data_IF_290020885046
#
_entry.id   IF_290020885046
#
_cell.length_a   1.000
_cell.length_b   1.000
_cell.length_c   1.000
_cell.angle_alpha   90.00
_cell.angle_beta   90.00
_cell.angle_gamma   90.00
#
_symmetry.space_group_name_H-M   'P 1'
#
loop_
_entity.id
_entity.type
_entity.pdbx_description
1 polymer ?
#
# COMPACT_ATOMS: atom_id res chain seq x y z
N UNK A 1 13.98 2.41 -18.08
CA UNK A 1 14.74 2.92 -18.18
C UNK A 1 15.47 2.42 -17.46
N UNK A 2 16.99 2.27 -18.00
CA UNK A 2 17.99 1.05 -17.20
C UNK A 2 18.28 1.54 -15.88
N UNK A 3 18.97 0.54 -14.89
CA UNK A 3 19.43 1.14 -13.58
C UNK A 3 20.27 2.20 -13.85
N UNK A 4 20.62 3.11 -12.74
CA UNK A 4 22.42 3.59 -12.91
C UNK A 4 22.81 3.12 -12.03
N UNK A 5 24.12 3.36 -12.43
CA UNK A 5 25.18 2.13 -11.75
C UNK A 5 25.30 2.17 -10.29
N UNK A 6 24.45 3.13 -9.23
CA UNK A 6 24.57 3.13 -8.08
C UNK A 6 23.67 2.48 -8.06
N UNK A 7 22.33 2.56 -8.52
CA UNK A 7 21.17 1.17 -8.02
C UNK A 7 21.89 0.05 -8.11
N UNK A 8 22.49 -0.44 -9.20
CA UNK A 8 23.13 -1.91 -9.79
C UNK A 8 23.81 -1.91 -8.42
N UNK A 9 24.73 -1.45 -8.25
CA UNK A 9 25.43 -1.49 -7.39
C UNK A 9 24.70 -1.78 -5.25
N UNK A 10 23.82 -0.93 -5.55
CA UNK A 10 22.96 -0.95 -4.18
C UNK A 10 22.32 -2.15 -4.50
N UNK A 11 21.80 -2.63 -5.16
CA UNK A 11 21.33 -3.94 -5.61
C UNK A 11 22.13 -5.06 -5.36
N UNK A 12 23.29 -4.92 -6.13
CA UNK A 12 24.57 -6.21 -5.36
C UNK A 12 24.84 -6.50 -4.19
N UNK A 13 24.79 -5.05 -3.54
CA UNK A 13 25.13 -5.04 -2.09
C UNK A 13 24.15 -6.05 -1.66
N UNK A 14 22.78 -5.42 -2.06
CA UNK A 14 21.58 -5.81 -1.13
C UNK A 14 21.57 -7.81 -0.63
N UNK A 15 21.75 -7.82 -2.37
CA UNK A 15 21.68 -9.93 -2.30
C UNK A 15 22.87 -10.41 -1.84
N UNK A 16 24.07 -9.97 -1.71
CA UNK A 16 25.15 -10.19 -0.74
C UNK A 16 24.68 -10.36 0.42
N UNK A 17 24.46 -8.89 0.50
CA UNK A 17 23.93 -8.95 2.82
C UNK A 17 22.94 -10.07 2.76
N UNK A 18 21.92 -10.19 2.15
CA UNK A 18 21.02 -11.07 2.25
C UNK A 18 21.66 -12.67 2.36
N UNK A 19 22.56 -12.92 1.09
CA UNK A 19 22.86 -14.57 1.16
C UNK A 19 23.88 -14.30 2.61
N UNK A 20 24.42 -13.36 3.20
CA UNK A 20 25.04 -13.65 4.16
C UNK A 20 24.44 -13.63 5.73
N UNK A 21 23.11 -13.13 5.36
CA UNK A 21 21.84 -13.38 6.52
C UNK A 21 21.58 -14.34 6.81
N UNK A 22 20.89 -14.97 5.70
CA UNK A 22 20.48 -16.51 5.23
C UNK A 22 21.64 -17.56 5.85
N UNK A 23 22.87 -17.43 5.20
CA UNK A 23 24.49 -17.93 6.28
C UNK A 23 24.22 -18.15 7.93
N UNK A 24 23.97 -16.82 8.57
CA UNK A 24 23.75 -16.73 9.72
C UNK A 24 23.20 -17.90 10.89
N UNK A 25 23.47 -17.87 11.94
CA UNK A 25 22.50 -18.83 12.73
C UNK A 25 21.23 -18.31 13.22
N UNK A 26 20.06 -19.12 13.56
CA UNK A 26 19.13 -18.45 13.95
C UNK A 26 18.61 -17.08 14.53
N UNK A 27 18.58 -16.20 14.45
CA UNK A 27 18.12 -14.47 14.98
C UNK A 27 16.57 -14.13 14.99
N UNK A 28 16.08 -14.19 16.20
CA UNK A 28 14.69 -13.89 15.84
C UNK A 28 14.24 -12.97 14.77
N UNK A 29 14.72 -11.93 14.69
CA UNK A 29 14.78 -10.60 13.61
C UNK A 29 15.35 -10.98 12.11
N UNK A 30 15.52 -11.90 11.73
CA UNK A 30 16.59 -12.60 10.52
C UNK A 30 14.96 -12.14 9.34
N UNK A 31 14.24 -13.34 9.77
CA UNK A 31 13.23 -13.72 8.75
C UNK A 31 12.41 -11.69 8.21
N UNK A 32 11.97 -11.12 9.14
CA UNK A 32 11.71 -9.41 9.28
C UNK A 32 12.44 -8.82 8.49
N UNK A 33 14.08 -8.64 8.63
CA UNK A 33 14.74 -8.49 7.94
C UNK A 33 14.95 -8.76 6.49
N UNK A 34 15.31 -10.18 6.44
CA UNK A 34 15.51 -10.47 5.17
C UNK A 34 13.99 -10.04 4.46
N UNK A 35 12.79 -10.57 4.67
CA UNK A 35 11.64 -9.85 3.82
C UNK A 35 11.56 -8.65 3.44
N UNK A 36 11.97 -7.84 4.53
CA UNK A 36 12.03 -6.21 4.27
C UNK A 36 13.46 -5.88 2.88
N UNK A 37 14.26 -6.70 3.28
CA UNK A 37 15.75 -6.37 2.29
C UNK A 37 15.15 -7.37 0.69
N UNK A 38 14.63 -8.23 0.80
CA UNK A 38 14.09 -8.27 -0.39
C UNK A 38 12.76 -7.71 -1.34
N UNK A 39 12.16 -6.88 0.07
CA UNK A 39 11.26 -6.32 -1.05
C UNK A 39 11.69 -5.09 -1.70
N UNK A 40 12.80 -4.19 -0.42
CA UNK A 40 13.55 -3.10 -1.36
C UNK A 40 14.12 -3.71 -2.53
N UNK A 41 14.76 -4.62 -2.62
CA UNK A 41 15.70 -5.18 -3.92
C UNK A 41 14.90 -5.69 -4.68
N UNK A 42 13.59 -5.99 -5.00
CA UNK A 42 12.55 -5.98 -5.89
C UNK A 42 12.23 -4.40 -6.48
N UNK A 43 12.19 -3.68 -5.47
CA UNK A 43 11.65 -2.46 -6.14
C UNK A 43 12.81 -1.69 -6.84
N UNK A 44 13.77 -2.37 -6.48
CA UNK A 44 15.02 -1.40 -6.83
C UNK A 44 15.25 -1.97 -8.12
N UNK A 45 15.44 -2.83 -8.47
CA UNK A 45 16.19 -4.02 -9.19
C UNK A 45 14.52 -4.40 -10.44
N UNK A 46 13.75 -5.11 -10.22
CA UNK A 46 12.77 -5.08 -11.09
C UNK A 46 11.50 -4.82 -11.49
N UNK A 47 11.00 -3.72 -10.52
CA UNK A 47 9.85 -2.84 -11.07
C UNK A 47 9.48 -1.76 -12.31
N UNK A 48 8.69 -1.71 -12.94
CA UNK A 48 8.55 -1.00 -14.60
C UNK A 48 8.44 0.53 -12.80
N UNK A 49 9.40 1.31 -13.78
CA UNK A 49 9.79 2.65 -13.01
C UNK A 49 8.48 4.25 -13.34
N UNK A 50 7.98 3.52 -14.54
CA UNK A 50 6.98 4.09 -15.17
C UNK A 50 5.70 4.79 -14.58
N UNK A 51 5.49 3.08 -13.72
CA UNK A 51 4.04 3.01 -12.73
C UNK A 51 4.34 3.27 -11.19
N UNK A 52 3.18 4.05 -10.66
CA UNK A 52 3.40 4.48 -9.66
C UNK A 52 2.21 3.20 -8.69
N UNK A 53 2.64 2.72 -7.34
CA UNK A 53 2.19 1.72 -6.77
C UNK A 53 1.66 2.23 -5.65
N UNK A 54 0.13 2.19 -5.48
CA UNK A 54 -0.86 2.90 -4.26
C UNK A 54 -1.31 1.84 -3.92
N UNK A 55 -1.04 1.58 -2.07
CA UNK A 55 -1.27 0.65 -1.48
C UNK A 55 -2.46 1.19 -0.90
N UNK A 56 -3.55 0.05 -0.94
CA UNK A 56 -4.69 0.44 0.35
C UNK A 56 -4.43 -0.66 1.31
N UNK A 57 -3.99 0.43 2.47
CA UNK A 57 -3.91 -0.35 3.91
C UNK A 57 -4.91 -0.21 4.93
N UNK A 58 -5.33 -0.86 5.74
CA UNK A 58 -5.81 -0.93 7.27
C UNK A 58 -6.22 -1.67 7.65
N UNK A 59 -7.24 -2.08 8.69
CA UNK A 59 -7.92 -2.89 9.72
C UNK A 59 -8.90 -3.85 9.05
N UNK A 60 -8.98 -5.19 9.39
CA UNK A 60 -10.03 -5.33 8.68
C UNK A 60 -11.27 -5.08 8.73
N UNK A 61 -12.43 -4.87 7.51
CA UNK A 61 -13.68 -4.23 7.56
C UNK A 61 -13.69 -2.70 7.78
N UNK A 62 -12.71 -1.88 7.13
CA UNK A 62 -13.13 -0.62 7.15
C UNK A 62 -13.15 -0.74 5.41
N UNK A 63 -13.41 -1.18 5.07
CA UNK A 63 -13.45 -1.30 3.38
C UNK A 63 -12.69 -1.13 2.46
N UNK A 64 -11.83 -1.53 2.58
CA UNK A 64 -10.64 -1.46 1.67
C UNK A 64 -11.41 -2.27 0.00
N UNK A 65 -11.59 -3.61 0.07
CA UNK A 65 -11.83 -3.97 -0.96
C UNK A 65 -13.36 -3.64 -2.05
N UNK A 66 -13.92 -2.66 -1.02
CA UNK A 66 -15.51 -2.05 -1.56
C UNK A 66 -14.84 -0.90 -2.23
N UNK A 67 -13.96 -0.02 -1.60
CA UNK A 67 -13.06 1.24 -1.95
C UNK A 67 -12.67 0.86 -3.48
N UNK A 68 -11.82 0.17 -3.47
CA UNK A 68 -11.17 -0.45 -4.70
C UNK A 68 -12.33 -0.78 -5.93
N UNK A 69 -12.84 -1.43 -5.71
CA UNK A 69 -13.89 -1.50 -6.37
C UNK A 69 -14.21 0.16 -7.39
N UNK A 70 -14.67 0.51 -6.07
CA UNK A 70 -15.50 2.12 -6.18
C UNK A 70 -14.84 2.76 -7.23
N UNK A 71 -13.42 3.18 -6.80
CA UNK A 71 -12.27 3.57 -7.28
C UNK A 71 -11.67 2.82 -8.89
N UNK A 72 -12.15 1.33 -8.93
CA UNK A 72 -12.25 1.09 -10.50
C UNK A 72 -13.81 0.55 -11.06
N UNK A 73 -14.41 1.75 -10.34
CA UNK A 73 -15.71 1.44 -11.27
C UNK A 73 -16.39 0.01 -11.65
N UNK A 74 -15.80 -0.90 -11.19
CA UNK A 74 -16.00 -2.88 -11.35
C UNK A 74 -15.66 -3.32 -10.23
N UNK A 75 -16.01 -4.42 -10.16
CA UNK A 75 -15.74 -5.67 -9.38
C UNK A 75 -14.28 -5.78 -9.45
N UNK A 76 -12.90 -5.66 -8.73
CA UNK A 76 -11.61 -5.83 -8.44
C UNK A 76 -11.32 -6.76 -7.32
N UNK A 77 -12.21 -6.48 -6.16
CA UNK A 77 -11.42 -7.58 -5.11
C UNK A 77 -12.78 -7.99 -4.40
N UNK A 78 -12.86 -9.31 -3.80
CA UNK A 78 -14.22 -9.47 -3.36
C UNK A 78 -14.11 -8.91 -2.34
N UNK A 79 -15.66 -9.00 -1.84
CA UNK A 79 -16.51 -7.92 -0.98
C UNK A 79 -17.23 -8.83 -0.68
N UNK A 80 -17.23 -9.15 1.03
CA UNK A 80 -18.20 -9.83 2.05
C UNK A 80 -18.33 -9.79 3.62
N UNK A 81 -19.06 -10.63 3.90
CA UNK A 81 -19.26 -10.44 5.44
C UNK A 81 -18.53 -11.80 6.55
N UNK A 82 -18.03 -12.85 5.65
CA UNK A 82 -17.27 -13.72 6.34
C UNK A 82 -15.99 -13.34 6.52
N UNK A 83 -15.16 -13.35 7.58
CA UNK A 83 -14.01 -12.53 7.57
C UNK A 83 -13.27 -13.80 8.00
N UNK A 84 -11.88 -13.55 7.13
CA UNK A 84 -10.69 -12.34 6.46
C UNK A 84 -11.64 -12.93 4.90
N UNK A 85 -12.03 -12.03 4.70
CA UNK A 85 -12.33 -12.04 3.09
C UNK A 85 -11.49 -11.79 2.19
N UNK A 86 -10.39 -11.26 2.63
CA UNK A 86 -9.54 -11.38 1.77
C UNK A 86 -7.89 -11.85 2.00
N UNK A 87 -7.68 -13.00 1.75
CA UNK A 87 -6.41 -13.72 2.03
C UNK A 87 -5.49 -13.60 1.31
N UNK A 88 -5.19 -12.96 0.20
CA UNK A 88 -4.35 -12.98 -0.67
C UNK A 88 -4.43 -11.18 -0.92
N UNK A 89 -3.21 -10.33 -1.30
CA UNK A 89 -3.35 -9.16 -1.81
C UNK A 89 -3.90 -9.27 -3.43
N UNK A 90 -4.64 -8.21 -3.46
CA UNK A 90 -5.10 -7.91 -5.00
C UNK A 90 -4.70 -6.88 -5.89
N UNK A 91 -4.08 -7.38 -7.12
CA UNK A 91 -3.18 -6.35 -7.58
C UNK A 91 -3.83 -5.98 -8.86
N UNK A 92 -4.66 -4.87 -9.22
CA UNK A 92 -5.12 -3.95 -9.62
C UNK A 92 -3.74 -3.23 -11.00
N UNK A 93 -3.82 -3.81 -11.71
CA UNK A 93 -3.16 -3.50 -13.03
C UNK A 93 -3.66 -2.72 -14.66
N UNK A 94 -3.37 -1.93 -15.15
CA UNK A 94 -3.58 -1.38 -16.34
C UNK A 94 -3.65 -2.60 -17.01
N UNK A 95 -4.32 -3.00 -18.26
CA UNK A 95 -4.61 -3.94 -18.57
C UNK A 95 -3.55 -4.28 -19.91
N UNK A 96 -3.13 -3.29 -20.49
CA UNK A 96 -1.62 -3.41 -21.20
C UNK A 96 -0.38 -3.52 -20.91
N UNK A 97 -0.37 -3.62 -19.21
CA UNK A 97 1.37 -3.40 -18.69
C UNK A 97 0.85 -4.69 -17.25
N UNK A 98 -0.08 -5.54 -17.59
CA UNK A 98 -0.54 -6.15 -16.19
C UNK A 98 -0.09 -7.58 -16.20
N UNK A 99 0.74 -8.01 -17.33
CA UNK A 99 1.76 -9.29 -17.19
C UNK A 99 3.24 -8.60 -16.83
N UNK A 100 3.60 -7.60 -17.43
CA UNK A 100 4.96 -6.88 -16.87
C UNK A 100 4.99 -6.54 -15.47
N UNK A 101 3.89 -5.87 -14.47
CA UNK A 101 3.30 -5.63 -13.02
C UNK A 101 3.74 -6.83 -12.73
N UNK A 102 3.00 -7.94 -12.86
CA UNK A 102 3.00 -9.33 -11.88
C UNK A 102 4.06 -10.01 -12.28
N UNK A 103 4.81 -9.59 -13.08
CA UNK A 103 6.43 -10.65 -13.20
C UNK A 103 7.12 -10.05 -12.07
N UNK A 104 6.86 -8.95 -11.64
CA UNK A 104 7.52 -8.34 -10.84
C UNK A 104 7.25 -7.87 -9.27
N UNK A 105 6.14 -8.95 -9.17
CA UNK A 105 5.52 -8.42 -7.71
C UNK A 105 6.31 -9.42 -6.37
N UNK A 106 6.33 -9.56 -5.32
CA UNK A 106 7.22 -10.36 -4.47
C UNK A 106 6.49 -11.82 -4.76
N UNK A 107 7.53 -12.46 -4.31
CA UNK A 107 7.09 -14.50 -4.51
C UNK A 107 5.80 -14.86 -3.49
N UNK A 108 5.20 -14.21 -3.22
CA UNK A 108 3.98 -14.51 -1.96
C UNK A 108 2.96 -14.37 -3.05
N UNK A 109 1.65 -15.30 -2.96
CA UNK A 109 0.46 -15.47 -3.14
C UNK A 109 -0.24 -14.24 -3.45
N UNK A 110 -0.60 -13.66 -4.92
CA UNK A 110 -1.70 -12.60 -4.80
C UNK A 110 -2.86 -12.88 -5.93
N UNK A 111 -3.42 -12.54 -6.38
CA UNK A 111 -5.05 -11.91 -7.63
C UNK A 111 -4.67 -10.85 -8.01
N UNK A 112 -3.94 -11.57 -9.24
CA UNK A 112 -3.58 -10.22 -10.10
C UNK A 112 -5.20 -9.95 -11.09
N UNK A 113 -5.25 -8.42 -11.60
CA UNK A 113 -6.59 -8.13 -12.03
C UNK A 113 -6.47 -7.11 -12.82
N UNK A 114 -6.36 -7.36 -14.50
CA UNK A 114 -6.20 -6.35 -15.40
C UNK A 114 -7.34 -5.53 -15.71
N UNK A 115 -7.41 -4.14 -15.95
CA UNK A 115 -8.22 -3.81 -15.88
C UNK A 115 -7.79 -2.04 -17.40
N UNK A 116 -8.83 -2.05 -17.84
CA UNK A 116 -8.93 -1.26 -18.68
C UNK A 116 -9.27 0.41 -18.37
N UNK A 117 -8.75 1.17 -18.21
CA UNK A 117 -10.03 2.38 -18.38
C UNK A 117 -10.26 3.18 -16.93
N UNK A 118 -9.93 2.25 -15.75
CA UNK A 118 -10.38 2.26 -15.04
C UNK A 118 -10.00 3.21 -13.88
N UNK A 119 -8.70 3.54 -13.94
CA UNK A 119 -7.55 4.23 -12.65
C UNK A 119 -6.83 4.77 -13.99
N UNK A 120 -5.75 5.50 -13.28
CA UNK A 120 -5.02 6.15 -14.23
C UNK A 120 -3.80 5.02 -15.32
N UNK A 121 -3.54 5.88 -16.64
CA UNK A 121 -3.14 4.52 -17.20
C UNK A 121 -1.43 3.88 -16.55
N UNK A 122 -0.81 5.06 -15.68
CA UNK A 122 0.65 4.49 -14.86
C UNK A 122 0.13 4.24 -13.38
N UNK A 123 -0.88 3.62 -13.02
CA UNK A 123 -1.28 3.58 -11.65
C UNK A 123 -1.77 1.87 -11.44
N UNK A 124 -0.74 0.97 -10.72
CA UNK A 124 -1.00 -0.40 -9.71
C UNK A 124 -1.68 0.34 -8.74
N UNK A 125 -2.58 -0.55 -8.66
CA UNK A 125 -3.89 -0.11 -6.96
C UNK A 125 -3.53 -1.47 -6.40
N UNK A 126 -3.00 -1.54 -5.19
CA UNK A 126 -2.58 -2.81 -4.56
C UNK A 126 -4.16 -2.75 -3.37
N UNK A 127 -4.84 -3.89 -3.10
CA UNK A 127 -5.87 -3.66 -2.35
C UNK A 127 -5.10 -4.83 -1.15
N UNK A 128 -4.32 -4.62 -0.04
CA UNK A 128 -3.77 -5.41 0.76
C UNK A 128 -4.90 -5.85 1.98
N UNK A 129 -4.42 -7.57 2.14
CA UNK A 129 -4.76 -8.35 3.47
C UNK A 129 -5.28 -7.30 4.42
N UNK A 130 -5.71 -7.98 5.46
CA UNK A 130 -5.92 -7.20 6.74
C UNK A 130 -5.03 -7.46 7.27
N UNK A 131 -4.29 -6.35 8.12
CA UNK A 131 -3.08 -6.17 8.97
C UNK A 131 -3.30 -6.75 10.38
N UNK A 132 -4.39 -6.55 10.86
CA UNK A 132 -5.15 -6.65 12.26
C UNK A 132 -5.83 -8.38 12.59
N UNK A 133 -5.52 -9.17 10.84
CA UNK A 133 -5.69 -10.63 10.71
C UNK A 133 -4.17 -11.26 11.84
N UNK A 134 -5.31 -11.90 12.76
CA UNK A 134 -4.69 -13.00 13.21
C UNK A 134 -3.69 -14.09 12.96
N UNK A 135 -4.02 -14.46 11.50
CA UNK A 135 -3.27 -15.07 10.69
C UNK A 135 -2.38 -14.27 9.93
N UNK A 136 -1.02 -14.65 10.59
CA UNK A 136 0.30 -14.36 10.51
C UNK A 136 0.78 -13.96 9.03
N UNK A 137 0.35 -14.77 8.27
CA UNK A 137 0.57 -15.30 6.89
C UNK A 137 0.11 -13.93 6.31
N UNK A 138 -1.39 -13.55 6.48
CA UNK A 138 -1.91 -12.17 5.81
C UNK A 138 -1.57 -11.21 6.09
N UNK A 139 -0.96 -11.25 7.50
CA UNK A 139 0.25 -9.67 7.74
C UNK A 139 1.11 -9.97 7.13
N UNK A 140 2.24 -11.27 6.99
CA UNK A 140 3.30 -11.41 6.12
C UNK A 140 3.10 -11.18 4.56
N UNK A 141 2.19 -11.12 4.09
CA UNK A 141 1.23 -10.79 2.69
C UNK A 141 1.51 -9.48 2.90
N UNK A 142 0.72 -8.57 3.22
CA UNK A 142 0.57 -7.29 3.34
C UNK A 142 1.90 -6.84 3.24
N UNK A 143 3.00 -7.11 4.60
CA UNK A 143 3.93 -6.82 4.60
C UNK A 143 4.66 -6.63 3.72
N UNK A 144 4.82 -7.39 2.58
CA UNK A 144 5.69 -8.09 1.69
C UNK A 144 5.31 -6.76 0.43
N UNK A 145 3.86 -6.15 -0.12
CA UNK A 145 4.08 -5.21 -0.56
C UNK A 145 4.20 -3.81 0.13
N UNK A 146 4.14 -3.66 1.05
CA UNK A 146 4.59 -2.22 1.60
C UNK A 146 5.69 -1.78 0.95
N UNK A 147 6.79 -2.09 1.01
CA UNK A 147 7.93 -1.62 -0.16
C UNK A 147 8.45 -1.52 -1.73
N UNK A 148 6.82 -2.26 -2.11
CA UNK A 148 6.15 -1.50 -3.44
C UNK A 148 5.84 -0.16 -3.19
N UNK A 149 5.23 -0.30 -2.37
CA UNK A 149 4.37 1.26 -2.94
C UNK A 149 5.20 2.11 -2.84
N UNK A 150 4.84 3.21 -3.23
CA UNK A 150 4.80 4.81 -3.70
C UNK A 150 4.21 5.76 -2.70
N UNK A 151 3.36 5.56 -2.68
CA UNK A 151 2.01 5.96 -1.77
C UNK A 151 1.16 4.96 -1.32
N UNK A 152 0.92 5.21 0.10
CA UNK A 152 -0.17 4.20 1.19
C UNK A 152 -1.31 5.19 1.19
N UNK A 153 -2.74 4.56 1.00
CA UNK A 153 -4.20 5.00 1.35
C UNK A 153 -4.51 4.34 2.34
N UNK A 154 -4.34 5.21 3.64
CA UNK A 154 -4.78 4.42 4.98
C UNK A 154 -6.24 4.37 5.26
N UNK A 155 -6.85 3.71 5.11
CA UNK A 155 -8.46 3.66 5.33
C UNK A 155 -8.79 2.87 6.67
N UNK A 156 -9.38 4.13 7.22
CA UNK A 156 -9.78 3.84 8.65
C UNK A 156 -11.42 3.88 8.73
N UNK A 157 -11.99 3.70 9.61
CA UNK A 157 -13.28 3.89 10.32
C UNK A 157 -13.38 4.38 11.43
N UNK A 158 -14.68 5.65 11.71
CA UNK A 158 -14.55 6.01 13.05
C UNK A 158 -14.63 4.90 14.08
N UNK A 159 -14.60 4.04 13.99
CA UNK A 159 -14.65 2.76 15.30
C UNK A 159 -13.15 2.11 15.39
N UNK A 160 -12.33 2.73 14.16
CA UNK A 160 -11.10 2.11 13.88
C UNK A 160 -9.68 2.88 13.80
N UNK A 161 -10.04 4.14 13.70
CA UNK A 161 -8.87 5.18 13.80
C UNK A 161 -8.05 5.58 14.98
N UNK A 162 -8.81 5.10 16.56
CA UNK A 162 -7.59 5.02 17.17
C UNK A 162 -7.02 3.90 17.56
N UNK A 163 -7.09 2.67 16.81
CA UNK A 163 -6.47 1.68 16.66
C UNK A 163 -4.46 1.89 16.77
N UNK A 164 -3.88 1.24 18.16
CA UNK A 164 -2.77 1.55 17.80
C UNK A 164 -2.03 0.43 17.20
N UNK A 165 -2.64 -0.32 17.02
CA UNK A 165 -2.03 -1.91 15.47
C UNK A 165 -1.60 -0.56 14.25
N UNK A 166 -2.17 0.15 14.12
CA UNK A 166 -2.43 1.36 12.70
C UNK A 166 -1.57 2.57 13.28
N UNK A 167 -1.42 3.20 14.24
CA UNK A 167 -0.84 4.24 14.69
C UNK A 167 0.96 3.75 14.57
N UNK A 168 1.21 2.53 14.62
CA UNK A 168 2.60 2.06 14.73
C UNK A 168 3.02 2.06 13.43
N UNK A 169 2.08 1.26 12.05
CA UNK A 169 1.94 1.42 10.70
C UNK A 169 2.12 3.35 10.38
N UNK A 170 1.42 4.31 10.87
CA UNK A 170 1.44 5.48 10.58
C UNK A 170 3.10 5.81 10.71
N UNK A 171 3.11 5.81 12.01
CA UNK A 171 4.49 6.61 12.74
C UNK A 171 6.24 5.96 11.82
N UNK A 172 5.65 4.80 11.62
CA UNK A 172 6.65 3.87 10.29
C UNK A 172 6.91 4.82 9.20
N UNK A 173 5.79 4.99 8.23
CA UNK A 173 5.47 5.51 6.91
C UNK A 173 5.51 6.75 7.28
N UNK A 174 5.58 7.62 8.20
CA UNK A 174 6.03 8.75 8.34
C UNK A 174 7.55 9.10 8.67
N UNK A 175 8.29 7.93 9.42
CA UNK A 175 9.47 8.24 9.54
C UNK A 175 10.73 7.61 8.56
N UNK A 176 9.96 6.82 7.60
CA UNK A 176 10.27 6.65 6.58
C UNK A 176 10.17 7.66 5.19
N UNK A 177 8.88 8.28 5.57
CA UNK A 177 9.36 9.89 4.58
C UNK A 177 7.95 9.41 3.67
N UNK A 178 7.42 8.33 3.44
CA UNK A 178 6.19 7.66 2.79
C UNK A 178 5.12 8.69 2.52
N UNK A 179 4.46 8.84 0.98
CA UNK A 179 3.63 9.72 0.75
C UNK A 179 2.28 8.79 1.32
N UNK A 180 1.65 9.34 2.32
CA UNK A 180 0.43 9.61 3.03
C UNK A 180 -0.94 10.13 2.77
N UNK A 181 -2.11 8.91 2.74
CA UNK A 181 -3.48 9.29 2.14
C UNK A 181 -4.36 9.23 3.58
N UNK A 182 -5.05 9.59 4.50
CA UNK A 182 -6.17 8.95 5.52
C UNK A 182 -6.98 9.04 4.47
N UNK A 183 -7.94 7.87 4.59
CA UNK A 183 -8.94 7.57 3.95
C UNK A 183 -10.35 7.58 5.50
N UNK A 184 -10.86 8.29 5.67
CA UNK A 184 -11.83 8.29 6.80
C UNK A 184 -13.17 7.65 5.86
N UNK A 185 -13.44 6.41 5.76
CA UNK A 185 -14.10 5.65 5.46
C UNK A 185 -15.68 5.57 6.55
N UNK A 186 -17.23 5.18 5.86
CA UNK A 186 -17.90 4.88 6.57
C UNK A 186 -18.19 6.73 7.49
N UNK A 187 -17.71 7.38 6.96
CA UNK A 187 -17.87 9.11 7.87
C UNK A 187 -18.83 9.49 7.94
N UNK A 188 -19.28 10.10 9.22
CA UNK A 188 -21.13 10.70 9.24
C UNK A 188 -20.94 11.89 10.36
N UNK A 189 -20.01 11.68 11.12
CA UNK A 189 -19.43 12.98 12.02
C UNK A 189 -17.98 13.64 11.96
N UNK A 190 -17.89 14.98 11.81
CA UNK A 190 -17.03 15.96 11.66
C UNK A 190 -16.30 15.88 12.63
N UNK A 191 -16.60 15.62 14.07
CA UNK A 191 -15.79 15.47 15.42
C UNK A 191 -15.07 14.49 15.15
N UNK A 192 -15.09 13.41 14.43
CA UNK A 192 -13.98 12.40 14.02
C UNK A 192 -12.54 12.45 13.69
N UNK A 193 -13.17 13.69 12.04
CA UNK A 193 -12.01 14.01 11.75
C UNK A 193 -11.13 15.26 12.68
N UNK A 194 -11.74 15.82 13.12
CA UNK A 194 -11.37 16.92 13.76
C UNK A 194 -10.06 16.04 14.92
N UNK A 195 -10.29 15.35 15.40
CA UNK A 195 -9.56 14.39 16.54
C UNK A 195 -8.55 13.60 15.95
N UNK A 196 -9.06 12.87 14.42
CA UNK A 196 -7.93 12.24 13.94
C UNK A 196 -7.23 13.32 13.05
N UNK A 197 -7.27 14.50 12.86
CA UNK A 197 -6.49 15.62 13.05
C UNK A 197 -5.41 16.07 13.69
N UNK A 198 -6.39 16.15 14.83
CA UNK A 198 -4.77 16.87 16.22
C UNK A 198 -4.23 15.42 16.85
N UNK A 199 -5.03 13.95 16.41
CA UNK A 199 -3.55 12.89 16.81
C UNK A 199 -2.24 12.83 15.53
N UNK A 200 -2.89 13.31 14.78
CA UNK A 200 -2.03 13.05 13.78
C UNK A 200 -0.95 14.23 13.87
N UNK A 201 -1.16 15.16 14.01
CA UNK A 201 -0.20 17.07 14.63
C UNK A 201 0.49 16.03 15.25
N UNK A 202 -0.60 15.56 16.85
CA UNK A 202 0.19 14.91 17.84
C UNK A 202 1.73 14.14 17.53
N UNK A 203 1.42 13.56 16.78
CA UNK A 203 1.88 12.07 16.25
C UNK A 203 3.43 12.91 15.21
N UNK A 204 3.02 14.02 15.03
CA UNK A 204 4.09 15.05 13.82
C UNK A 204 3.79 14.16 12.49
N UNK A 205 2.18 13.47 12.09
CA UNK A 205 2.35 13.15 10.95
C UNK A 205 1.37 13.89 9.71
N UNK A 206 2.26 14.54 8.93
CA UNK A 206 1.70 15.37 8.11
C UNK A 206 0.69 14.57 6.81
N UNK A 207 -0.57 13.73 7.38
CA UNK A 207 -1.07 13.63 6.09
C UNK A 207 -2.30 13.95 5.85
N UNK A 208 -2.67 14.40 4.73
CA UNK A 208 -4.16 15.00 4.34
C UNK A 208 -5.40 13.94 4.84
N UNK A 209 -6.36 14.39 4.82
CA UNK A 209 -7.34 13.50 5.34
C UNK A 209 -8.96 13.71 4.21
N UNK A 210 -8.73 12.32 3.61
CA UNK A 210 -10.13 12.50 2.57
C UNK A 210 -11.13 11.70 3.52
N UNK A 211 -12.64 11.98 3.37
CA UNK A 211 -13.44 11.41 3.94
C UNK A 211 -14.52 10.39 2.88
N UNK A 212 -15.21 9.47 2.98
CA UNK A 212 -16.07 9.09 2.49
C UNK A 212 -17.39 8.34 3.11
N UNK A 213 -18.41 8.89 2.76
CA UNK A 213 -19.83 8.90 3.54
C UNK A 213 -20.31 7.96 3.50
N UNK A 214 -20.88 7.29 4.64
CA UNK A 214 -21.49 6.19 5.03
C UNK A 214 -22.41 5.95 4.12
N UNK A 215 -22.43 5.07 3.03
CA UNK A 215 -23.56 4.63 2.21
C UNK A 215 -24.20 3.28 2.49
N UNK A 216 -25.46 3.69 2.74
CA UNK A 216 -26.33 2.38 3.00
C UNK A 216 -26.63 1.81 1.70
N UNK A 217 -26.44 0.72 2.03
CA UNK A 217 -26.68 -0.31 0.79
C UNK A 217 -25.57 -1.89 1.47
N UNK A 218 -26.07 -2.90 0.76
CA UNK A 218 -25.17 -3.77 0.76
C UNK A 218 -23.46 -3.98 0.71
N UNK A 219 -22.67 -4.55 1.56
CA UNK A 219 -21.21 -4.38 1.43
C UNK A 219 -20.78 -4.99 0.10
N UNK A 220 -21.66 -5.85 -0.74
CA UNK A 220 -21.02 -5.89 -2.10
C UNK A 220 -21.36 -4.71 -2.92
N UNK A 221 -21.95 -3.58 -2.86
CA UNK A 221 -22.45 -2.90 -3.64
C UNK A 221 -21.14 -2.04 -3.59
N UNK A 222 -20.36 -1.44 -5.12
CA UNK A 222 -19.56 0.15 -4.93
C UNK A 222 -20.10 1.19 -3.96
N UNK A 223 -19.25 1.62 -4.05
CA UNK A 223 -19.90 3.33 -2.86
C UNK A 223 -20.90 3.95 -4.29
N UNK A 224 -21.80 4.60 -4.09
CA UNK A 224 -22.37 5.11 -5.17
C UNK A 224 -21.59 6.62 -5.13
N UNK A 225 -21.73 7.56 -6.66
CA UNK A 225 -20.93 7.86 -7.09
C UNK A 225 -21.08 9.41 -6.34
N UNK A 226 -20.12 9.68 -5.67
CA UNK A 226 -20.38 11.05 -4.64
C UNK A 226 -19.21 11.51 -5.40
N UNK A 227 -19.16 13.51 -5.05
CA UNK A 227 -18.12 14.20 -4.79
C UNK A 227 -16.69 13.54 -4.27
N UNK A 228 -17.35 13.52 -3.46
CA UNK A 228 -15.77 12.91 -2.04
C UNK A 228 -14.97 11.70 -2.85
N UNK A 229 -15.72 10.33 -3.36
CA UNK A 229 -15.66 9.59 -4.24
C UNK A 229 -14.56 10.15 -5.45
N UNK A 230 -15.58 11.04 -6.14
CA UNK A 230 -14.47 11.75 -7.20
C UNK A 230 -13.27 12.04 -6.87
N UNK A 231 -13.51 13.08 -5.70
CA UNK A 231 -12.01 13.63 -5.16
C UNK A 231 -11.40 13.04 -5.18
N UNK A 232 -11.47 11.59 -4.29
CA UNK A 232 -10.75 10.65 -4.14
C UNK A 232 -9.73 10.09 -5.51
N UNK A 233 -10.82 9.56 -6.21
CA UNK A 233 -10.06 8.98 -7.67
C UNK A 233 -9.12 10.38 -7.89
N UNK A 234 -9.87 11.77 -8.67
CA UNK A 234 -8.77 12.55 -8.76
C UNK A 234 -7.28 12.60 -8.36
N UNK A 235 -7.08 11.73 -6.92
CA UNK A 235 -6.37 12.08 -6.05
C UNK A 235 -5.43 10.89 -6.74
N UNK A 236 -5.51 9.58 -6.82
CA UNK A 236 -5.50 8.33 -7.17
C UNK A 236 -4.89 8.60 -8.56
N UNK A 237 -5.66 9.19 -9.41
CA UNK A 237 -4.95 9.57 -10.68
C UNK A 237 -3.77 10.89 -10.43
N UNK A 238 -3.87 11.68 -9.70
CA UNK A 238 -2.45 12.40 -9.48
C UNK A 238 -1.55 12.02 -9.27
N UNK A 239 -1.63 10.74 -8.42
CA UNK A 239 0.11 9.71 -8.04
C UNK A 239 -0.08 8.92 -9.39
N UNK A 240 -0.81 8.85 -10.24
CA UNK A 240 -0.30 7.99 -11.22
C UNK A 240 0.44 8.77 -12.08
N UNK A 241 0.45 10.19 -12.63
CA UNK A 241 0.93 11.41 -13.19
C UNK A 241 2.18 11.64 -12.48
N UNK A 242 2.07 11.38 -11.18
CA UNK A 242 3.38 12.08 -10.56
C UNK A 242 5.22 11.13 -10.24
N UNK A 243 5.36 12.05 -11.27
CA UNK A 243 6.90 11.60 -11.73
C UNK A 243 7.67 11.72 -10.04
N UNK A 244 7.86 12.37 -9.70
CA UNK A 244 8.11 12.94 -8.41
C UNK A 244 7.63 12.08 -7.14
N UNK A 245 6.50 11.77 -7.40
CA UNK A 245 6.17 10.84 -6.22
C UNK A 245 6.82 9.50 -6.21
N UNK A 246 7.57 8.86 -7.74
CA UNK A 246 8.27 7.43 -7.89
C UNK A 246 9.31 7.89 -7.57
N UNK A 247 10.19 9.03 -8.09
CA UNK A 247 11.55 9.22 -7.27
C UNK A 247 11.79 9.38 -6.22
N UNK A 248 11.43 10.12 -5.40
CA UNK A 248 11.01 10.53 -4.32
C UNK A 248 11.04 9.23 -3.26
N UNK A 249 9.94 7.93 -3.62
CA UNK A 249 9.88 7.00 -2.75
C UNK A 249 10.88 5.85 -3.60
N UNK A 250 11.76 5.95 -4.52
CA UNK A 250 13.28 5.38 -4.71
C UNK A 250 13.58 5.03 -4.01
N UNK A 251 14.05 6.84 -4.06
CA UNK A 251 15.08 7.53 -2.95
C UNK A 251 15.07 6.89 -1.86
N UNK A 252 14.22 6.84 -1.47
CA UNK A 252 13.17 6.87 0.19
C UNK A 252 13.72 5.18 0.36
N UNK A 253 13.03 3.94 -0.48
CA UNK A 253 13.81 2.86 -0.69
C UNK A 253 15.00 2.70 -0.90
N UNK A 254 16.02 3.67 -1.31
CA UNK A 254 17.62 3.43 -1.39
C UNK A 254 18.02 3.96 0.15
N UNK A 255 18.09 4.86 0.27
CA UNK A 255 18.38 5.28 1.87
C UNK A 255 17.78 4.18 2.61
N UNK A 256 16.56 3.86 2.94
CA UNK A 256 16.66 2.38 3.67
C UNK A 256 17.13 1.30 3.56
N UNK A 257 17.81 1.17 2.79
CA UNK A 257 18.39 0.04 2.07
C UNK A 257 19.57 0.12 2.80
N UNK A 258 20.79 1.43 2.55
CA UNK A 258 21.80 1.46 2.42
C UNK A 258 21.67 1.77 4.27
N UNK A 259 20.89 2.77 5.09
CA UNK A 259 20.72 1.99 6.45
C UNK A 259 20.27 0.65 7.11
N UNK A 260 19.82 -0.51 6.01
CA UNK A 260 20.27 -1.83 6.92
C UNK A 260 21.06 -2.49 6.55
N UNK A 261 22.23 -1.99 5.83
CA UNK A 261 23.77 -2.77 5.37
C UNK A 261 24.43 -1.89 6.46
N UNK A 262 24.62 -0.51 7.01
CA UNK A 262 25.38 -0.53 7.48
C UNK A 262 25.22 -0.87 8.99
#
# INVERSE_FOLDING_TARGET
MPLSMAEETLTLQLERFLEQLEALPELPERPALAADLRGMGLRLSARPRDLTYALLFGPTGCGKSRLANSLCRREVSPVGYRRPTTTAPHVIAPADRAEEVFRCLPPVPFEGVAVSGALAPNLVLIDAPDIDSVCAENRARAEAFLYLADAVAVVLTPGKYADESIWRYLRRFAAEGAEILIILNMFADPLVREDLAAKLAEAGIAAPIATVPFAPGGDREPIAECEDLARLRARFQAWGSSDTLRRNALARCARGAVARIE
#
